data_IF_523642062801
#
_entry.id   IF_523642062801
#
_cell.length_a   1.000
_cell.length_b   1.000
_cell.length_c   1.000
_cell.angle_alpha   90.00
_cell.angle_beta   90.00
_cell.angle_gamma   90.00
#
_symmetry.space_group_name_H-M   'P 1'
#
loop_
_entity.id
_entity.type
_entity.pdbx_description
1 polymer ?
#
# COMPACT_ATOMS: atom_id res chain seq x y z
N UNK A 1 37.29 14.77 -2.46
CA UNK A 1 36.54 14.18 -3.76
C UNK A 1 35.44 13.36 -3.53
N UNK A 2 33.69 13.87 -3.96
CA UNK A 2 32.77 12.68 -3.81
C UNK A 2 33.62 11.61 -3.85
N UNK A 3 33.29 10.37 -3.33
CA UNK A 3 33.32 8.69 -3.22
C UNK A 3 32.87 8.68 -4.41
N UNK A 4 33.46 8.47 -5.39
CA UNK A 4 32.47 7.29 -6.89
C UNK A 4 32.19 6.45 -6.10
N UNK A 5 31.10 5.97 -6.42
CA UNK A 5 30.25 4.55 -6.69
C UNK A 5 30.14 3.70 -7.92
N UNK A 6 30.65 3.04 -7.83
CA UNK A 6 30.00 1.94 -9.33
C UNK A 6 28.98 1.41 -9.52
N UNK A 7 28.32 1.38 -10.16
CA UNK A 7 26.80 0.93 -10.15
C UNK A 7 26.25 -0.18 -9.63
N UNK A 8 26.95 -1.31 -9.31
CA UNK A 8 26.60 -1.98 -8.48
C UNK A 8 26.65 -1.90 -7.22
N UNK A 9 27.66 -0.85 -6.44
CA UNK A 9 27.67 -0.45 -4.90
C UNK A 9 26.55 0.06 -5.22
N UNK A 10 26.00 1.11 -6.22
CA UNK A 10 24.76 1.83 -6.20
C UNK A 10 23.64 1.27 -5.99
N UNK A 11 23.45 0.06 -6.57
CA UNK A 11 22.19 -0.83 -6.27
C UNK A 11 22.22 -1.82 -5.07
N UNK A 12 23.52 -1.76 -4.93
CA UNK A 12 23.67 -2.57 -3.22
C UNK A 12 23.66 -1.69 -2.25
N UNK A 13 23.49 -0.40 -2.17
CA UNK A 13 23.50 0.64 -1.38
C UNK A 13 21.84 1.05 -1.01
N UNK A 14 20.89 1.25 -2.41
CA UNK A 14 19.71 1.29 -2.56
C UNK A 14 18.81 0.31 -2.22
N UNK A 15 19.50 -1.09 -2.29
CA UNK A 15 18.86 -1.65 -1.38
C UNK A 15 19.06 -2.20 -0.17
N UNK A 16 19.89 -1.53 0.01
CA UNK A 16 20.48 -1.80 2.13
C UNK A 16 19.63 -0.60 2.66
N UNK A 17 19.08 0.37 1.96
CA UNK A 17 18.73 1.48 2.28
C UNK A 17 16.52 1.41 2.16
N UNK A 18 16.46 0.77 1.29
CA UNK A 18 15.15 -0.32 1.30
C UNK A 18 14.69 -0.78 1.96
N UNK A 19 15.58 -1.93 2.53
CA UNK A 19 15.46 -2.96 3.36
C UNK A 19 15.61 -2.44 4.94
N UNK A 20 15.97 -1.69 5.30
CA UNK A 20 16.58 -1.18 7.00
C UNK A 20 15.13 0.11 6.72
N UNK A 21 14.71 0.67 5.87
CA UNK A 21 13.50 1.27 5.99
C UNK A 21 12.29 0.83 5.99
N UNK A 22 12.06 -0.46 5.63
CA UNK A 22 11.16 -1.52 5.75
C UNK A 22 11.43 -2.07 6.99
N UNK A 23 12.21 -2.14 7.75
CA UNK A 23 12.24 -2.53 9.29
C UNK A 23 11.88 -1.53 10.22
N UNK A 24 12.91 -0.02 9.68
CA UNK A 24 12.21 0.81 10.29
C UNK A 24 10.68 1.63 10.62
N UNK A 25 10.12 1.40 9.29
CA UNK A 25 8.50 1.46 9.39
C UNK A 25 7.68 0.48 10.60
N UNK A 26 8.04 -0.53 9.97
CA UNK A 26 7.51 -1.86 10.97
C UNK A 26 7.50 -1.77 12.52
N UNK A 27 8.78 -0.89 12.64
CA UNK A 27 8.89 -0.88 14.32
C UNK A 27 8.52 0.40 15.04
N UNK A 28 8.59 2.02 14.16
CA UNK A 28 9.01 2.96 14.38
C UNK A 28 8.24 4.21 13.64
N UNK A 29 7.31 3.62 12.55
CA UNK A 29 6.29 4.26 11.60
C UNK A 29 7.63 5.23 10.79
N UNK A 30 6.92 6.19 10.09
CA UNK A 30 7.41 7.47 9.48
C UNK A 30 7.92 8.75 10.32
N UNK A 31 7.33 8.94 11.07
CA UNK A 31 7.70 10.02 12.14
C UNK A 31 9.03 9.75 13.02
N UNK A 32 8.92 8.48 13.31
CA UNK A 32 10.34 8.48 14.01
C UNK A 32 11.44 7.71 13.29
N UNK A 33 11.31 6.99 12.02
CA UNK A 33 12.48 6.69 11.28
C UNK A 33 12.92 8.31 11.24
N UNK A 34 14.58 8.25 11.20
CA UNK A 34 15.31 9.41 11.20
C UNK A 34 16.47 8.85 9.77
N UNK A 35 16.65 9.60 8.98
CA UNK A 35 17.94 9.55 8.14
C UNK A 35 19.24 8.90 8.59
N UNK A 36 19.55 9.26 9.93
CA UNK A 36 20.37 9.27 10.93
C UNK A 36 20.57 8.14 11.32
N UNK A 37 19.69 7.26 11.51
CA UNK A 37 19.47 5.67 11.67
C UNK A 37 19.09 4.96 10.86
N UNK A 38 19.00 5.31 9.51
CA UNK A 38 18.51 4.27 8.65
C UNK A 38 20.15 4.61 7.96
N UNK A 39 21.58 5.55 7.93
CA UNK A 39 22.51 5.44 7.52
C UNK A 39 23.84 4.68 8.30
N UNK A 40 23.06 4.86 9.70
CA UNK A 40 24.47 4.02 10.66
C UNK A 40 23.44 2.80 10.48
N UNK A 41 22.41 2.24 10.02
CA UNK A 41 21.80 0.94 9.78
C UNK A 41 22.68 -0.15 8.40
N UNK A 42 23.05 0.95 7.72
CA UNK A 42 23.45 0.70 6.54
C UNK A 42 24.94 0.81 6.42
N UNK A 43 25.76 1.53 7.23
CA UNK A 43 26.87 2.06 7.37
C UNK A 43 27.83 2.60 6.31
N UNK A 44 26.51 4.06 6.05
CA UNK A 44 27.33 4.93 5.18
C UNK A 44 27.38 6.12 5.51
N UNK A 45 28.06 6.51 5.26
CA UNK A 45 27.85 8.49 5.39
C UNK A 45 26.53 8.85 5.08
N UNK A 46 25.96 10.02 5.79
CA UNK A 46 24.84 10.98 5.78
C UNK A 46 24.95 11.24 4.48
N UNK A 47 25.80 12.24 3.90
CA UNK A 47 25.93 12.62 2.55
C UNK A 47 25.50 11.90 1.48
N UNK A 48 26.22 10.16 1.59
CA UNK A 48 26.01 9.16 0.60
C UNK A 48 24.50 8.80 0.73
N UNK A 49 23.33 8.98 1.17
CA UNK A 49 21.70 8.96 1.36
C UNK A 49 21.30 9.99 0.27
N UNK A 50 21.74 11.02 0.59
CA UNK A 50 20.85 11.76 -0.31
C UNK A 50 21.92 12.11 -1.90
N UNK A 51 22.32 11.32 -2.38
CA UNK A 51 22.93 10.90 -3.72
C UNK A 51 22.36 9.46 -4.04
N UNK A 52 20.75 9.45 -3.52
CA UNK A 52 19.48 8.10 -3.34
C UNK A 52 18.52 8.61 -3.20
N UNK A 53 18.30 9.83 -2.34
CA UNK A 53 16.81 10.11 -2.21
C UNK A 53 17.15 11.29 -1.39
N UNK A 54 16.24 12.56 -2.12
CA UNK A 54 16.07 13.91 -1.82
C UNK A 54 15.25 13.90 0.02
N UNK A 55 14.84 12.76 0.31
CA UNK A 55 14.10 13.05 1.37
C UNK A 55 14.31 11.50 2.25
N UNK A 56 13.79 11.18 3.89
CA UNK A 56 13.25 10.08 4.21
C UNK A 56 12.24 9.55 3.60
N UNK A 57 11.29 10.48 3.35
CA UNK A 57 9.62 10.50 3.11
C UNK A 57 10.12 9.99 1.87
N UNK A 58 10.40 10.17 0.52
CA UNK A 58 10.50 9.37 -0.46
C UNK A 58 10.92 7.67 -0.20
N UNK A 59 12.04 7.44 0.14
CA UNK A 59 12.89 6.56 0.48
C UNK A 59 11.21 5.35 1.13
N UNK A 60 10.87 5.85 2.41
CA UNK A 60 9.54 5.33 3.04
C UNK A 60 8.68 4.96 2.04
N UNK A 61 8.02 6.28 1.40
CA UNK A 61 6.74 5.74 0.45
C UNK A 61 7.34 5.21 -0.68
N UNK A 62 8.37 4.86 -1.34
CA UNK A 62 8.80 4.29 -2.00
C UNK A 62 8.61 2.00 -1.32
N UNK A 63 9.13 2.00 -0.84
CA UNK A 63 9.02 1.26 0.19
C UNK A 63 7.36 0.33 0.88
N UNK A 64 6.33 1.45 1.10
CA UNK A 64 4.99 0.84 1.17
C UNK A 64 4.83 0.73 0.10
N UNK A 65 4.88 1.80 -1.19
CA UNK A 65 4.67 1.64 -2.51
C UNK A 65 4.64 -0.33 -3.00
N UNK A 66 6.04 -0.61 -2.76
CA UNK A 66 6.64 -2.13 -3.23
C UNK A 66 5.72 -2.98 -2.05
N UNK A 67 5.14 -2.82 -0.94
CA UNK A 67 4.18 -3.45 -0.01
C UNK A 67 2.66 -3.58 -0.86
N UNK A 68 2.52 -2.27 -0.85
CA UNK A 68 1.21 -1.85 -1.93
C UNK A 68 1.22 -3.08 -3.47
N UNK A 69 2.07 -3.22 -4.29
CA UNK A 69 2.13 -4.16 -5.51
C UNK A 69 2.23 -5.14 -4.92
N UNK A 70 2.97 -5.85 -3.74
CA UNK A 70 2.81 -7.03 -3.65
C UNK A 70 1.58 -7.71 -3.16
N UNK A 71 0.97 -7.00 -2.59
CA UNK A 71 -0.46 -7.74 -1.51
C UNK A 71 -1.53 -7.58 -2.97
N UNK A 72 -1.56 -6.20 -3.99
CA UNK A 72 -2.26 -6.54 -5.33
C UNK A 72 -2.04 -7.52 -6.39
N UNK A 73 -0.74 -7.47 -6.18
CA UNK A 73 -0.05 -8.70 -7.34
C UNK A 73 -0.85 -10.19 -6.81
N UNK A 74 -0.94 -10.64 -5.44
CA UNK A 74 -1.61 -11.44 -4.94
C UNK A 74 -3.11 -11.66 -4.90
N UNK A 75 -4.00 -10.27 -4.73
CA UNK A 75 -5.33 -10.23 -5.33
C UNK A 75 -5.29 -10.35 -6.35
N UNK A 76 -4.41 -10.02 -8.10
CA UNK A 76 -4.91 -10.31 -8.96
C UNK A 76 -4.49 -11.20 -9.04
N UNK A 77 -3.62 -12.81 -8.88
CA UNK A 77 -3.24 -13.74 -8.67
C UNK A 77 -4.75 -14.43 -8.57
N UNK A 78 -5.15 -14.23 -7.53
CA UNK A 78 -6.36 -14.64 -6.81
C UNK A 78 -7.38 -14.98 -7.84
N UNK A 79 -8.18 -13.31 -8.24
CA UNK A 79 -8.81 -13.33 -9.37
C UNK A 79 -8.30 -14.64 -10.57
N UNK A 80 -7.64 -14.31 -10.87
CA UNK A 80 -6.94 -14.57 -12.52
C UNK A 80 -7.48 -15.90 -12.12
N UNK A 81 -7.30 -17.15 -10.90
CA UNK A 81 -7.19 -17.99 -10.69
C UNK A 81 -8.97 -18.70 -10.91
N UNK A 82 -9.90 -18.15 -11.13
CA UNK A 82 -11.08 -18.36 -10.76
C UNK A 82 -11.77 -18.94 -11.92
N UNK A 83 -12.71 -19.94 -12.12
CA UNK A 83 -13.13 -20.21 -13.47
C UNK A 83 -14.46 -19.04 -13.32
N UNK A 84 -14.90 -19.37 -14.31
CA UNK A 84 -15.90 -18.11 -14.91
C UNK A 84 -17.42 -18.43 -14.08
N UNK A 85 -17.40 -19.73 -14.13
CA UNK A 85 -18.65 -20.39 -13.24
C UNK A 85 -18.47 -20.32 -11.63
N UNK A 86 -17.12 -19.69 -11.02
CA UNK A 86 -17.28 -19.39 -9.34
C UNK A 86 -17.48 -18.05 -9.61
N UNK A 87 -17.68 -17.41 -10.54
CA UNK A 87 -17.85 -15.71 -9.92
C UNK A 87 -19.12 -15.54 -9.05
N UNK A 88 -19.39 -16.10 -7.95
CA UNK A 88 -20.55 -15.22 -7.32
C UNK A 88 -20.00 -14.24 -6.43
N UNK A 89 -20.85 -13.06 -5.59
CA UNK A 89 -20.79 -11.93 -4.82
C UNK A 89 -20.23 -12.36 -3.87
N UNK A 90 -20.33 -13.52 -3.32
CA UNK A 90 -19.50 -14.47 -2.28
C UNK A 90 -18.32 -14.81 -2.16
N UNK A 91 -17.74 -14.94 -3.04
CA UNK A 91 -16.63 -15.23 -3.35
C UNK A 91 -15.73 -14.32 -3.20
N UNK A 92 -15.96 -13.33 -4.34
CA UNK A 92 -15.47 -11.62 -4.63
C UNK A 92 -15.60 -11.20 -3.35
N UNK A 93 -16.15 -11.32 -2.22
CA UNK A 93 -16.52 -11.15 -1.17
C UNK A 93 -15.31 -11.28 -0.27
N UNK A 94 -15.13 -13.01 -0.07
CA UNK A 94 -14.46 -13.39 0.21
C UNK A 94 -12.88 -13.04 -0.34
N UNK A 95 -12.51 -12.41 -1.46
CA UNK A 95 -11.35 -12.70 -1.92
C UNK A 95 -10.78 -11.31 -1.76
N UNK A 96 -11.44 -10.11 -1.51
CA UNK A 96 -11.48 -8.98 -1.33
C UNK A 96 -11.30 -8.39 -0.13
N UNK A 97 -12.03 -9.13 0.81
CA UNK A 97 -12.03 -9.34 2.34
C UNK A 97 -10.53 -9.41 2.78
N UNK A 98 -10.12 -10.60 1.91
CA UNK A 98 -9.09 -11.38 2.56
C UNK A 98 -7.78 -10.18 2.16
N UNK A 99 -7.63 -10.01 1.14
CA UNK A 99 -6.84 -8.31 0.75
C UNK A 99 -6.63 -7.71 1.56
N UNK A 100 -8.31 -6.55 1.95
CA UNK A 100 -8.05 -6.00 3.03
C UNK A 100 -7.66 -6.13 4.66
N UNK A 101 -7.99 -7.22 5.16
CA UNK A 101 -7.46 -7.99 6.55
C UNK A 101 -5.86 -7.85 6.14
N UNK A 102 -5.32 -9.19 5.38
CA UNK A 102 -3.90 -8.76 5.20
C UNK A 102 -3.61 -7.79 5.22
N UNK A 103 -3.69 -6.86 4.87
CA UNK A 103 -3.26 -5.36 4.59
C UNK A 103 -3.30 -4.66 6.15
N UNK A 104 -4.77 -5.18 6.77
CA UNK A 104 -4.80 -4.70 8.30
C UNK A 104 -3.80 -5.39 9.50
N UNK A 105 -3.47 -6.37 8.42
CA UNK A 105 -2.50 -7.39 9.47
C UNK A 105 -0.82 -7.02 9.30
N UNK A 106 -0.38 -6.12 8.42
CA UNK A 106 0.70 -5.82 7.84
C UNK A 106 1.56 -5.30 8.57
N UNK A 107 2.84 -5.48 9.67
CA UNK A 107 3.92 -4.37 10.50
C UNK A 107 3.49 -3.11 9.86
N UNK A 108 3.92 -3.28 8.78
CA UNK A 108 4.14 -1.58 7.92
C UNK A 108 3.25 -0.75 8.06
N UNK A 109 2.01 -1.58 7.53
CA UNK A 109 0.83 -0.60 7.47
C UNK A 109 -0.09 -0.85 8.49
N UNK A 110 -0.28 -1.45 9.40
CA UNK A 110 -0.13 -0.89 11.02
C UNK A 110 0.15 0.45 11.69
N UNK A 111 1.49 0.58 11.10
CA UNK A 111 2.04 1.56 11.93
C UNK A 111 1.89 2.85 11.06
N UNK A 112 0.81 2.73 9.83
CA UNK A 112 0.77 4.09 9.01
C UNK A 112 -0.58 4.71 9.41
N UNK A 113 -1.07 5.11 10.92
CA UNK A 113 -2.37 5.73 11.12
C UNK A 113 -2.17 6.88 10.26
N UNK A 114 -3.80 7.49 10.29
CA UNK A 114 -4.03 8.77 9.71
C UNK A 114 -3.29 10.23 10.27
N UNK A 115 -2.04 10.34 10.97
CA UNK A 115 -1.32 11.09 11.17
C UNK A 115 -0.12 10.60 10.32
N UNK A 116 0.17 9.87 10.61
CA UNK A 116 1.26 9.08 9.92
C UNK A 116 1.37 9.54 8.12
N UNK A 117 -0.09 9.01 7.68
CA UNK A 117 -0.15 9.30 6.13
C UNK A 117 -0.60 10.59 6.13
N UNK A 118 -0.97 11.65 6.64
CA UNK A 118 -1.21 13.03 6.39
C UNK A 118 0.23 13.18 6.81
N UNK A 119 1.08 13.04 7.67
CA UNK A 119 2.53 13.28 7.28
C UNK A 119 3.18 13.26 6.00
N UNK A 120 2.91 12.29 5.85
CA UNK A 120 3.66 11.63 4.48
C UNK A 120 3.05 12.43 3.50
N UNK A 121 1.53 13.12 3.15
CA UNK A 121 0.93 13.46 2.02
C UNK A 121 1.68 15.17 2.03
N UNK A 122 1.98 15.68 3.56
CA UNK A 122 2.68 17.01 3.83
C UNK A 122 4.18 16.80 3.33
N UNK A 123 4.79 15.97 2.80
CA UNK A 123 6.50 16.14 2.87
C UNK A 123 6.60 15.44 1.38
N UNK A 124 6.04 14.70 0.54
CA UNK A 124 6.12 14.20 -0.60
C UNK A 124 5.72 14.92 -1.64
N UNK A 125 6.26 15.53 -2.67
CA UNK A 125 6.05 16.28 -3.87
C UNK A 125 4.62 15.81 -4.00
N UNK A 126 3.83 16.82 -4.61
CA UNK A 126 2.16 16.89 -4.90
C UNK A 126 2.24 15.64 -6.55
N UNK A 127 3.10 15.38 -6.90
CA UNK A 127 3.29 14.60 -8.38
C UNK A 127 3.29 13.15 -7.71
N UNK A 128 3.99 12.81 -6.74
CA UNK A 128 4.83 11.45 -6.05
C UNK A 128 2.91 10.57 -5.51
N UNK A 129 2.32 12.02 -5.00
CA UNK A 129 0.72 10.85 -4.38
C UNK A 129 -0.73 11.11 -5.44
N UNK A 130 -0.25 12.10 -6.71
CA UNK A 130 -0.80 12.21 -7.89
C UNK A 130 -0.92 10.49 -8.38
N UNK A 131 0.10 10.21 -8.45
CA UNK A 131 0.85 9.50 -9.66
C UNK A 131 0.13 8.14 -8.68
N UNK A 132 0.78 7.97 -6.99
CA UNK A 132 -0.58 6.85 -6.14
C UNK A 132 -1.89 6.98 -6.48
N UNK A 133 -2.75 7.53 -6.65
CA UNK A 133 -3.99 7.82 -7.65
C UNK A 133 -3.96 7.59 -8.29
N UNK A 134 -3.29 7.51 -9.27
CA UNK A 134 -4.09 6.97 -10.60
C UNK A 134 -3.40 5.11 -10.59
N UNK A 135 -2.57 5.26 -9.95
CA UNK A 135 -2.01 3.62 -9.70
C UNK A 135 -3.34 2.88 -9.16
N UNK A 136 -3.74 3.74 -8.41
CA UNK A 136 -5.56 2.60 -7.96
C UNK A 136 -5.97 2.50 -8.56
N UNK A 137 -6.39 3.69 -9.61
CA UNK A 137 -7.53 3.71 -10.42
C UNK A 137 -7.04 2.60 -11.23
N UNK A 138 -5.72 2.77 -11.88
CA UNK A 138 -5.29 1.28 -12.81
C UNK A 138 -5.50 -0.01 -12.05
N UNK A 139 -5.43 -0.25 -11.03
CA UNK A 139 -5.53 -1.30 -10.20
C UNK A 139 -7.17 -1.95 -10.37
N UNK A 140 -8.32 -0.60 -9.91
CA UNK A 140 -9.32 -1.44 -9.99
C UNK A 140 -9.75 -1.45 -11.61
N UNK A 141 -9.29 -0.97 -12.28
CA UNK A 141 -9.21 -1.38 -13.68
C UNK A 141 -9.33 -2.90 -13.88
N UNK A 142 -7.62 -2.98 -13.97
CA UNK A 142 -7.48 -4.49 -14.13
C UNK A 142 -8.43 -5.49 -13.68
N UNK A 143 -8.41 -5.13 -11.86
CA UNK A 143 -9.23 -6.29 -11.12
C UNK A 143 -10.36 -6.37 -11.74
N UNK A 144 -11.38 -5.31 -12.02
CA UNK A 144 -12.42 -4.99 -12.95
C UNK A 144 -12.67 -5.98 -14.09
N UNK A 145 -11.38 -5.83 -14.70
CA UNK A 145 -11.15 -6.76 -16.22
C UNK A 145 -11.16 -8.72 -16.37
N UNK A 146 -11.20 -9.19 -14.59
CA UNK A 146 -11.49 -10.46 -14.35
C UNK A 146 -12.85 -10.32 -14.01
N UNK A 147 -13.63 -9.62 -13.28
CA UNK A 147 -15.04 -9.56 -12.88
C UNK A 147 -15.83 -9.35 -13.94
N UNK A 148 -17.19 -10.46 -13.64
CA UNK A 148 -18.15 -10.18 -14.10
C UNK A 148 -19.11 -8.70 -13.52
N UNK A 149 -17.99 -7.24 -13.71
CA UNK A 149 -19.00 -6.21 -13.65
C UNK A 149 -19.94 -5.33 -14.05
N UNK A 150 -20.73 -4.95 -13.77
CA UNK A 150 -21.92 -4.30 -14.37
C UNK A 150 -21.39 -2.99 -15.40
N UNK A 151 -21.68 -3.37 -16.56
CA UNK A 151 -21.43 -2.04 -17.77
C UNK A 151 -21.76 -0.45 -17.78
N UNK A 152 -22.41 -0.47 -16.26
CA UNK A 152 -22.79 1.13 -15.85
C UNK A 152 -22.14 1.69 -14.90
N UNK A 153 -21.13 0.67 -14.06
CA UNK A 153 -20.54 1.11 -13.14
C UNK A 153 -19.56 1.91 -13.25
N UNK A 154 -19.40 3.45 -12.31
CA UNK A 154 -18.33 4.16 -12.55
C UNK A 154 -17.06 3.57 -11.48
N UNK A 155 -15.51 3.07 -12.48
CA UNK A 155 -14.63 2.71 -11.59
C UNK A 155 -14.23 3.25 -10.89
N UNK A 156 -14.14 4.66 -11.08
CA UNK A 156 -13.34 5.91 -10.33
C UNK A 156 -14.04 6.24 -9.10
N UNK A 157 -14.90 6.13 -8.93
CA UNK A 157 -16.01 5.97 -7.77
C UNK A 157 -15.77 4.87 -7.07
N UNK A 158 -15.29 3.60 -7.37
CA UNK A 158 -15.27 2.45 -6.68
C UNK A 158 -13.86 2.49 -6.41
N UNK A 159 -13.11 2.72 -7.43
CA UNK A 159 -11.45 3.41 -6.39
C UNK A 159 -11.64 4.13 -5.31
N UNK A 160 -12.08 5.14 -5.51
CA UNK A 160 -12.51 6.10 -4.22
C UNK A 160 -13.20 5.71 -3.01
N UNK A 161 -14.22 4.34 -3.03
CA UNK A 161 -14.82 3.46 -2.36
C UNK A 161 -14.21 2.68 -1.44
N UNK A 162 -13.35 1.88 -2.68
CA UNK A 162 -12.32 0.89 -1.94
C UNK A 162 -10.89 1.73 -1.04
N UNK A 163 -10.52 2.77 -1.67
CA UNK A 163 -9.93 3.79 -0.71
C UNK A 163 -9.65 3.81 0.63
N UNK A 164 -11.42 4.56 0.73
CA UNK A 164 -12.49 4.52 1.82
C UNK A 164 -12.59 3.39 2.45
N UNK A 165 -12.56 1.86 2.46
CA UNK A 165 -12.02 1.25 2.92
C UNK A 165 -10.66 1.02 3.97
N UNK A 166 -9.93 1.37 2.84
CA UNK A 166 -8.21 1.23 3.32
C UNK A 166 -8.21 2.46 3.81
N UNK A 167 -8.72 3.28 4.06
CA UNK A 167 -8.63 4.48 5.33
C UNK A 167 -9.14 3.75 6.81
N UNK A 168 -10.73 2.84 6.08
CA UNK A 168 -10.84 2.76 7.72
C UNK A 168 -10.24 1.10 8.10
N UNK A 169 -9.29 0.83 7.04
CA UNK A 169 -8.73 -0.51 8.68
C UNK A 169 -7.72 0.47 9.23
N UNK A 170 -7.29 1.79 9.06
CA UNK A 170 -6.40 2.82 9.72
C UNK A 170 -7.04 2.84 11.15
N UNK A 171 -7.76 2.80 11.42
CA UNK A 171 -9.11 2.95 12.36
C UNK A 171 -9.84 2.31 13.58
N UNK A 172 -8.68 0.73 13.39
CA UNK A 172 -9.62 -0.41 13.89
C UNK A 172 -9.63 -0.41 14.88
N UNK A 173 -8.88 0.03 16.05
CA UNK A 173 -9.37 0.71 16.91
C UNK A 173 -10.82 1.11 17.59
N UNK A 174 -11.02 2.27 17.06
CA UNK A 174 -12.07 3.11 17.03
C UNK A 174 -13.77 2.57 16.30
N UNK A 175 -13.39 1.99 15.20
CA UNK A 175 -14.31 0.79 14.47
C UNK A 175 -14.79 -0.26 16.00
N UNK A 176 -13.97 -0.11 16.83
CA UNK A 176 -14.27 -1.50 17.84
C UNK A 176 -13.76 -2.51 17.04
N UNK A 177 -12.37 -2.92 17.91
CA UNK A 177 -11.56 -4.35 17.66
C UNK A 177 -12.47 -5.15 17.58
N UNK A 178 -13.59 -5.60 18.48
CA UNK A 178 -14.24 -7.28 18.13
C UNK A 178 -14.98 -7.07 17.05
N UNK A 179 -15.67 -6.66 16.34
CA UNK A 179 -16.37 -6.13 15.35
C UNK A 179 -15.63 -5.85 13.98
N UNK A 180 -14.42 -5.59 14.04
CA UNK A 180 -13.63 -5.20 13.09
C UNK A 180 -13.89 -5.81 11.64
N UNK A 181 -13.45 -7.45 12.23
CA UNK A 181 -13.21 -8.14 10.55
C UNK A 181 -14.98 -8.18 10.31
N UNK A 182 -16.34 -8.00 10.89
CA UNK A 182 -17.14 -8.20 10.67
C UNK A 182 -18.18 -7.05 9.57
N UNK A 183 -17.57 -5.77 10.37
CA UNK A 183 -17.92 -4.56 9.92
C UNK A 183 -16.93 -4.61 8.24
N UNK A 184 -15.57 -5.15 8.08
CA UNK A 184 -14.46 -4.65 6.93
C UNK A 184 -15.47 -5.50 5.97
N UNK A 185 -15.90 -6.85 6.67
CA UNK A 185 -17.11 -7.85 5.78
C UNK A 185 -17.91 -6.85 5.00
N UNK A 186 -19.04 -6.32 5.95
CA UNK A 186 -20.10 -5.91 5.14
C UNK A 186 -19.61 -4.42 4.62
N UNK A 187 -18.50 -3.67 4.62
CA UNK A 187 -18.29 -2.89 3.51
C UNK A 187 -18.10 -3.30 2.81
N UNK A 188 -17.00 -4.45 2.39
CA UNK A 188 -16.25 -4.94 1.45
C UNK A 188 -17.64 -5.67 0.31
N UNK A 189 -18.52 -6.20 0.97
CA UNK A 189 -19.86 -7.24 0.43
C UNK A 189 -20.51 -5.99 0.22
N UNK A 190 -20.95 -4.97 0.42
CA UNK A 190 -21.87 -3.76 0.10
C UNK A 190 -21.26 -3.07 -1.65
N UNK A 191 -19.96 -3.33 -1.34
CA UNK A 191 -19.18 -2.60 -2.94
C UNK A 191 -20.06 -4.11 -3.91
N UNK A 192 -19.25 -4.93 -3.57
CA UNK A 192 -19.48 -6.06 -4.51
C UNK A 192 -20.60 -6.36 -4.81
N UNK A 193 -21.70 -6.21 -3.90
CA UNK A 193 -23.28 -6.42 -4.35
C UNK A 193 -23.49 -5.12 -5.51
N UNK A 194 -22.88 -4.03 -4.97
CA UNK A 194 -23.07 -2.83 -6.37
C UNK A 194 -22.49 -2.96 -7.59
N UNK A 195 -21.79 -3.67 -7.68
CA UNK A 195 -20.68 -3.40 -8.77
C UNK A 195 -21.25 -5.04 -9.85
N UNK A 196 -21.45 -6.02 -9.02
CA UNK A 196 -22.26 -7.35 -9.67
C UNK A 196 -23.76 -7.41 -9.65
N UNK A 197 -24.41 -6.86 -9.11
CA UNK A 197 -25.83 -6.49 -9.34
C UNK A 197 -26.67 -5.76 -9.55
#
# INVERSE_FOLDING_TARGET
>A
MPKCYSEQEREYIKNRLREEAAKCLGQYGIRRTTVDELVKRVKIPKGTFYLFYQSKELLLFEVILKFHDQIETELYQAFAQICEENFHAEKVTDIIFGFFKKASESPILRMLDSDEVQLLARKLPPEVLQNHLEYDEDMVERVFSLLPVRTDVDQEVFSAAFRGIYFATLHRDEMGAEHFDEALRLLVNGLVLQMMQ
#
